data_IF_578867307139
#
_entry.id   IF_578867307139
#
_cell.length_a   1.000
_cell.length_b   1.000
_cell.length_c   1.000
_cell.angle_alpha   90.00
_cell.angle_beta   90.00
_cell.angle_gamma   90.00
#
_symmetry.space_group_name_H-M   'P 1'
#
loop_
_entity.id
_entity.type
_entity.pdbx_description
1 polymer ?
#
# COMPACT_ATOMS: atom_id res chain seq x y z
N UNK A 1 -0.91 11.71 24.04
CA UNK A 1 -1.79 10.73 22.68
C UNK A 1 -0.73 9.18 23.20
N UNK A 2 -1.36 8.62 24.63
CA UNK A 2 -0.43 7.36 24.68
C UNK A 2 -1.23 6.47 23.45
N UNK A 3 0.16 6.06 23.58
CA UNK A 3 0.14 5.24 22.06
C UNK A 3 -0.55 3.64 22.28
N UNK A 4 -1.63 3.55 21.65
CA UNK A 4 -2.81 2.41 21.59
C UNK A 4 -2.04 1.31 20.87
N UNK A 5 -1.21 1.51 20.30
CA UNK A 5 -0.51 0.57 19.20
C UNK A 5 0.16 -0.51 20.44
N UNK A 6 0.35 0.12 22.18
CA UNK A 6 1.32 -0.51 22.40
C UNK A 6 0.48 -1.54 23.43
N UNK A 7 -0.49 -1.25 23.21
CA UNK A 7 -1.34 -2.40 23.90
C UNK A 7 -1.97 -3.52 23.34
N UNK A 8 -2.17 -3.67 21.96
CA UNK A 8 -2.40 -4.31 21.35
C UNK A 8 -0.69 -5.27 19.93
N UNK A 9 0.01 -4.67 20.65
CA UNK A 9 1.06 -5.44 20.11
C UNK A 9 1.43 -6.92 20.69
N UNK A 10 0.52 -7.00 21.98
CA UNK A 10 0.58 -8.74 22.35
C UNK A 10 0.39 -9.92 21.78
N UNK A 11 -0.96 -8.91 20.99
CA UNK A 11 -2.04 -9.98 19.51
C UNK A 11 -1.37 -9.81 18.94
N UNK A 12 -0.29 -9.71 18.18
CA UNK A 12 0.58 -9.54 16.89
C UNK A 12 1.30 -10.65 16.93
N UNK A 13 1.17 -10.97 15.47
CA UNK A 13 2.54 -12.02 14.95
C UNK A 13 3.58 -11.34 14.72
N UNK A 14 4.65 -12.18 15.55
CA UNK A 14 5.70 -12.06 15.55
C UNK A 14 6.37 -11.00 14.20
N UNK A 15 6.03 -11.04 13.08
CA UNK A 15 6.36 -10.44 11.73
C UNK A 15 5.92 -9.24 11.72
N UNK A 16 4.68 -8.96 12.57
CA UNK A 16 4.52 -7.62 12.45
C UNK A 16 5.25 -6.59 13.65
N UNK A 17 5.41 -7.60 15.07
CA UNK A 17 5.86 -7.09 16.14
C UNK A 17 7.35 -6.40 15.81
N UNK A 18 8.30 -7.02 15.01
CA UNK A 18 9.17 -6.80 14.34
C UNK A 18 9.65 -5.46 13.22
N UNK A 19 8.53 -5.59 12.57
CA UNK A 19 8.48 -4.63 11.49
C UNK A 19 7.89 -3.25 12.21
N UNK A 20 6.88 -3.40 12.81
CA UNK A 20 6.63 -2.24 13.80
C UNK A 20 8.18 -1.36 14.23
N UNK A 21 8.67 -2.88 15.22
CA UNK A 21 10.04 -1.41 15.73
C UNK A 21 10.83 -1.34 14.81
N UNK A 22 11.02 -1.81 13.87
CA UNK A 22 12.11 -1.37 12.04
C UNK A 22 11.09 -0.04 11.85
N UNK A 23 9.92 0.30 11.48
CA UNK A 23 9.28 1.00 10.89
C UNK A 23 9.34 2.14 11.68
N UNK A 24 9.78 2.25 13.20
CA UNK A 24 9.94 3.51 14.35
C UNK A 24 11.29 4.31 13.91
N UNK A 25 12.30 3.72 12.97
CA UNK A 25 13.05 4.32 12.78
C UNK A 25 12.95 4.98 11.26
N UNK A 26 11.59 4.91 10.60
CA UNK A 26 11.23 5.77 9.43
C UNK A 26 12.27 5.76 8.33
N UNK A 27 12.40 4.62 8.27
CA UNK A 27 13.44 4.28 6.88
C UNK A 27 12.75 3.57 5.88
N UNK A 28 11.83 2.91 6.44
CA UNK A 28 10.67 1.84 4.96
C UNK A 28 9.68 2.71 5.28
N UNK A 29 9.44 2.80 3.78
CA UNK A 29 7.97 3.19 2.63
C UNK A 29 7.26 1.99 1.99
N UNK A 30 6.20 1.91 2.45
CA UNK A 30 5.22 0.89 2.05
C UNK A 30 4.19 1.72 0.91
N UNK A 31 4.24 0.54 -0.38
CA UNK A 31 3.27 1.52 -0.88
C UNK A 31 2.05 0.56 -1.52
N UNK A 32 0.92 0.57 -1.29
CA UNK A 32 -0.22 -0.46 -2.06
C UNK A 32 -0.57 -0.43 -3.41
N UNK A 33 -0.80 -1.19 -4.22
CA UNK A 33 -1.00 -0.86 -5.83
C UNK A 33 -2.12 -1.93 -5.69
N UNK A 34 -3.98 -1.33 -6.19
CA UNK A 34 -4.69 -1.89 -6.54
C UNK A 34 -4.61 -1.79 -7.82
N UNK A 35 -4.59 -2.79 -8.64
CA UNK A 35 -4.23 -2.99 -10.35
C UNK A 35 -6.03 -3.04 -10.90
N UNK A 36 -6.51 -2.43 -12.09
CA UNK A 36 -7.51 -2.83 -12.42
C UNK A 36 -7.06 -2.45 -14.12
N UNK A 37 -7.69 -3.30 -14.97
CA UNK A 37 -7.78 -3.04 -16.27
C UNK A 37 -8.39 -2.05 -17.18
N UNK A 38 -9.29 -1.34 -16.27
CA UNK A 38 -10.20 -0.38 -17.31
C UNK A 38 -11.02 0.34 -15.88
N UNK A 39 -10.82 1.48 -15.68
CA UNK A 39 -11.72 2.66 -14.98
C UNK A 39 -12.61 3.71 -15.44
N UNK A 40 -14.02 3.20 -15.35
CA UNK A 40 -15.20 4.01 -15.94
C UNK A 40 -16.00 4.32 -14.96
N UNK A 41 -17.22 5.24 -15.22
CA UNK A 41 -18.43 6.46 -14.44
C UNK A 41 -18.71 4.79 -14.07
N UNK A 42 -18.94 3.70 -13.89
CA UNK A 42 -19.61 2.69 -13.66
C UNK A 42 -19.01 1.84 -12.03
N UNK A 43 -17.53 2.11 -12.35
CA UNK A 43 -16.65 1.04 -11.45
C UNK A 43 -15.60 2.33 -10.31
N UNK A 44 -15.78 3.50 -10.89
CA UNK A 44 -14.96 3.88 -10.48
C UNK A 44 -14.82 4.46 -8.78
N UNK A 45 -15.77 3.90 -8.40
CA UNK A 45 -15.90 4.50 -6.80
C UNK A 45 -15.57 3.11 -5.95
N UNK A 46 -15.93 2.32 -6.72
CA UNK A 46 -16.02 0.79 -6.13
C UNK A 46 -14.69 0.67 -6.39
N UNK A 47 -13.81 0.61 -7.73
CA UNK A 47 -12.30 0.56 -7.47
C UNK A 47 -11.33 1.23 -6.59
N UNK A 48 -11.97 2.66 -6.34
CA UNK A 48 -11.10 3.32 -5.34
C UNK A 48 -11.73 3.13 -4.06
N UNK A 49 -12.62 2.66 -3.56
CA UNK A 49 -12.30 2.38 -1.80
C UNK A 49 -11.79 1.35 -1.67
N UNK A 50 -11.95 0.36 -2.55
CA UNK A 50 -11.27 -1.22 -2.58
C UNK A 50 -9.51 -0.41 -2.63
N UNK A 51 -8.85 0.48 -3.14
CA UNK A 51 -7.66 1.48 -2.93
C UNK A 51 -7.53 1.56 -1.63
N UNK A 52 -8.46 2.28 -1.20
CA UNK A 52 -8.75 3.12 0.09
C UNK A 52 -8.75 1.74 1.31
N UNK A 53 -9.31 0.83 1.32
CA UNK A 53 -9.33 -0.07 2.13
C UNK A 53 -8.19 -1.03 2.04
N UNK A 54 -7.57 -1.20 1.35
CA UNK A 54 -6.51 -2.00 0.94
C UNK A 54 -5.27 -1.48 0.88
N UNK A 55 -4.82 -0.26 0.86
CA UNK A 55 -3.54 0.72 1.26
C UNK A 55 -3.54 1.12 2.70
N UNK A 56 -4.60 0.40 3.40
CA UNK A 56 -4.84 0.98 4.81
C UNK A 56 -3.37 0.74 6.03
N UNK A 57 -2.52 -0.32 5.35
CA UNK A 57 -1.64 -0.72 6.14
C UNK A 57 -0.16 -0.48 5.44
N UNK A 58 -0.06 0.64 4.70
CA UNK A 58 0.57 0.97 3.62
C UNK A 58 0.69 3.00 3.67
N UNK A 59 2.30 3.21 3.73
CA UNK A 59 1.92 4.85 3.39
C UNK A 59 1.57 5.23 2.54
N UNK A 60 1.39 4.86 0.78
CA UNK A 60 1.31 5.32 -0.11
C UNK A 60 0.26 4.24 -0.75
N UNK A 61 -0.81 4.47 -1.29
CA UNK A 61 -1.78 3.64 -1.89
C UNK A 61 -2.27 4.28 -3.23
N UNK A 62 -2.09 3.63 -4.23
CA UNK A 62 -2.45 3.86 -5.73
C UNK A 62 -3.66 2.86 -6.28
N UNK A 63 -4.21 3.74 -7.29
CA UNK A 63 -5.17 2.85 -8.24
C UNK A 63 -4.43 2.86 -9.22
N UNK A 64 -3.94 1.90 -9.73
CA UNK A 64 -3.58 1.53 -11.26
C UNK A 64 -4.16 1.34 -11.70
N UNK A 65 -4.44 1.25 -13.36
CA UNK A 65 -4.97 0.94 -14.06
C UNK A 65 -4.37 1.08 -16.00
N UNK A 66 -4.92 0.25 -16.57
CA UNK A 66 -4.74 0.83 -18.18
C UNK A 66 -5.14 1.51 -19.07
N UNK A 67 -6.24 1.80 -18.51
CA UNK A 67 -7.40 2.44 -19.10
C UNK A 67 -8.51 2.99 -18.72
N UNK A 68 -8.31 4.60 -18.48
CA UNK A 68 -9.39 5.58 -17.39
C UNK A 68 -9.89 6.48 -17.91
N UNK A 69 -11.50 6.11 -18.36
CA UNK A 69 -12.13 7.47 -19.02
C UNK A 69 -12.11 8.76 -18.06
N UNK A 70 -12.08 9.44 -19.30
CA UNK A 70 -12.24 11.31 -18.89
C UNK A 70 -13.30 11.37 -17.64
N UNK A 71 -14.07 10.89 -17.89
CA UNK A 71 -15.16 11.09 -16.20
C UNK A 71 -14.74 10.33 -15.31
N UNK A 72 -14.36 9.37 -15.14
CA UNK A 72 -13.61 8.56 -14.17
C UNK A 72 -12.65 9.61 -13.57
N UNK A 73 -11.84 10.34 -14.37
CA UNK A 73 -10.48 11.05 -13.83
C UNK A 73 -11.26 12.25 -13.02
N UNK A 74 -12.01 12.77 -13.15
CA UNK A 74 -12.62 14.10 -12.78
C UNK A 74 -12.89 13.58 -11.03
N UNK A 75 -13.89 12.13 -11.36
CA UNK A 75 -14.49 11.92 -9.80
C UNK A 75 -13.43 11.46 -9.36
N UNK A 76 -12.50 10.66 -9.85
CA UNK A 76 -10.37 10.69 -8.65
C UNK A 76 -10.43 11.73 -8.14
N UNK A 77 -10.15 12.77 -9.26
CA UNK A 77 -9.90 14.25 -8.84
C UNK A 77 -10.24 14.46 -7.24
N UNK A 78 -11.84 14.42 -6.94
CA UNK A 78 -12.55 14.85 -5.81
C UNK A 78 -12.04 13.59 -4.95
N UNK A 79 -12.64 12.41 -5.45
CA UNK A 79 -11.72 10.91 -4.01
C UNK A 79 -10.73 11.31 -3.61
N UNK A 80 -9.68 11.53 -4.38
CA UNK A 80 -8.22 11.71 -3.78
C UNK A 80 -7.88 12.77 -3.11
N UNK A 81 -8.84 13.71 -3.39
CA UNK A 81 -8.54 15.57 -2.44
C UNK A 81 -8.60 14.91 -1.20
N UNK A 82 -9.80 13.90 -0.25
CA UNK A 82 -9.93 13.78 0.68
C UNK A 82 -9.35 12.34 1.34
N UNK A 83 -8.66 11.29 0.34
CA UNK A 83 -8.38 10.32 1.11
C UNK A 83 -7.01 10.18 0.59
N UNK A 84 -6.24 10.87 -0.13
CA UNK A 84 -4.88 10.70 0.35
C UNK A 84 -4.36 9.43 -1.74
N UNK A 85 -5.10 9.36 -1.58
CA UNK A 85 -5.00 8.13 -2.93
C UNK A 85 -4.77 8.79 -4.53
N UNK A 86 -3.65 7.97 -4.92
CA UNK A 86 -2.63 8.73 -5.88
C UNK A 86 -3.70 7.40 -7.23
N UNK A 87 -2.98 7.84 -8.16
CA UNK A 87 -3.50 7.31 -8.92
C UNK A 87 -2.85 7.26 -10.83
N UNK A 88 -2.14 6.32 -11.16
CA UNK A 88 -1.40 5.59 -12.69
C UNK A 88 -2.18 5.35 -13.48
N UNK A 89 -1.79 5.77 -14.55
CA UNK A 89 -2.26 5.32 -15.84
C UNK A 89 -1.32 4.50 -16.59
N UNK A 90 -1.91 3.13 -16.60
CA UNK A 90 -0.09 2.08 -16.71
C UNK A 90 0.24 2.15 -18.10
N UNK A 91 1.29 2.24 -19.21
CA UNK A 91 0.93 1.83 -20.32
C UNK A 91 1.74 0.18 -19.80
N UNK A 92 1.09 -0.76 -20.24
CA UNK A 92 1.59 -2.06 -20.01
C UNK A 92 2.51 -2.79 -20.76
N UNK A 93 2.79 -1.65 -22.43
CA UNK A 93 3.24 -2.46 -23.21
C UNK A 93 4.98 -1.76 -22.71
N UNK A 94 4.68 -0.18 -22.47
CA UNK A 94 5.71 0.02 -22.43
C UNK A 94 5.57 0.66 -20.55
N UNK A 95 6.15 0.44 -19.59
CA UNK A 95 5.58 1.21 -17.99
C UNK A 95 6.39 2.10 -18.02
N UNK A 96 7.66 2.59 -18.68
CA UNK A 96 8.75 3.54 -18.58
C UNK A 96 7.49 4.79 -18.66
N UNK A 97 6.71 4.64 -19.64
CA UNK A 97 5.49 5.48 -20.23
C UNK A 97 4.62 5.83 -19.30
N UNK A 98 4.12 4.92 -18.74
CA UNK A 98 3.32 5.03 -17.58
C UNK A 98 3.05 6.49 -16.88
N UNK A 99 2.22 7.24 -16.53
CA UNK A 99 2.04 8.33 -16.25
C UNK A 99 1.00 8.49 -14.39
N UNK A 100 2.06 8.83 -14.24
CA UNK A 100 1.34 9.28 -12.32
C UNK A 100 0.47 10.47 -12.75
N UNK A 101 -1.13 10.14 -12.61
CA UNK A 101 -1.98 11.17 -12.75
C UNK A 101 -2.51 11.75 -11.48
N UNK A 102 -2.15 11.52 -10.46
CA UNK A 102 -2.60 12.01 -9.34
C UNK A 102 -1.73 11.60 -8.33
N UNK A 103 -0.81 12.15 -7.95
CA UNK A 103 0.49 11.75 -6.61
C UNK A 103 -0.50 11.16 -5.65
N UNK A 104 -0.16 10.60 -4.90
CA UNK A 104 -0.48 10.10 -3.79
C UNK A 104 0.07 10.93 -2.19
N UNK A 105 -0.56 10.85 -1.44
CA UNK A 105 -0.22 11.76 -0.17
C UNK A 105 0.40 10.85 0.80
N UNK A 106 1.88 11.09 1.55
CA UNK A 106 2.16 9.69 2.55
C UNK A 106 0.87 9.97 3.66
N UNK A 107 0.86 8.72 4.20
CA UNK A 107 0.08 8.57 5.48
C UNK A 107 1.15 8.16 6.36
N UNK A 108 1.25 8.80 7.52
CA UNK A 108 2.20 8.29 8.23
C UNK A 108 1.68 7.57 9.59
N UNK A 109 0.36 7.34 9.13
CA UNK A 109 -0.25 6.21 10.64
C UNK A 109 -0.72 5.10 9.26
N UNK A 110 0.09 4.11 9.62
CA UNK A 110 -0.13 2.04 9.09
C UNK A 110 -0.79 1.68 10.18
N UNK A 111 -2.47 1.23 9.61
CA UNK A 111 -3.05 -0.06 10.72
C UNK A 111 -2.43 -1.14 10.99
N UNK A 112 -1.55 -1.04 11.67
CA UNK A 112 -1.34 -1.95 12.02
C UNK A 112 -1.63 -3.73 12.80
N UNK A 113 -2.97 -3.39 12.70
CA UNK A 113 -4.31 -4.11 12.96
C UNK A 113 -4.68 -5.15 12.12
N UNK A 114 -4.69 -3.64 10.61
CA UNK A 114 -5.31 -4.24 9.60
C UNK A 114 -3.83 -5.43 8.72
N UNK A 115 -2.67 -4.93 9.11
CA UNK A 115 -1.32 -5.76 8.64
C UNK A 115 -1.16 -6.51 9.33
N UNK A 116 -1.52 -6.60 10.52
CA UNK A 116 -1.60 -8.40 11.20
C UNK A 116 -2.57 -9.39 10.52
N UNK A 117 -3.34 -9.02 10.28
CA UNK A 117 -4.02 -9.44 9.63
C UNK A 117 -4.28 -9.98 8.30
N UNK A 118 -3.25 -9.50 7.32
CA UNK A 118 -3.16 -9.37 6.11
C UNK A 118 -1.97 -10.67 6.33
N UNK A 119 -1.19 -10.57 7.23
CA UNK A 119 0.09 -11.56 7.60
C UNK A 119 -0.36 -13.05 7.63
N UNK A 120 -1.47 -12.73 8.64
CA UNK A 120 -1.93 -13.91 9.04
C UNK A 120 -2.90 -14.90 8.31
N UNK A 121 -3.65 -14.07 7.47
CA UNK A 121 -4.38 -14.65 6.30
C UNK A 121 -3.83 -14.80 5.23
N UNK A 122 -2.66 -14.12 4.59
CA UNK A 122 -1.56 -14.71 3.28
C UNK A 122 -0.13 -14.82 3.45
N UNK A 123 0.45 -15.51 3.08
CA UNK A 123 1.70 -16.01 3.14
C UNK A 123 2.77 -15.34 2.32
N UNK A 124 2.13 -14.80 1.11
CA UNK A 124 3.01 -13.49 0.37
C UNK A 124 3.19 -12.44 0.90
N UNK A 125 2.17 -11.68 1.73
CA UNK A 125 2.45 -10.81 2.32
C UNK A 125 3.53 -11.09 3.58
N UNK A 126 2.89 -11.98 4.65
CA UNK A 126 4.06 -12.34 5.74
C UNK A 126 5.64 -12.73 5.05
N UNK A 127 5.87 -13.60 3.98
CA UNK A 127 7.23 -13.41 3.40
C UNK A 127 8.13 -12.25 3.12
N UNK A 128 6.78 -11.14 2.66
CA UNK A 128 6.85 -9.31 1.99
C UNK A 128 7.66 -9.14 3.59
N UNK A 129 7.19 -9.15 4.36
CA UNK A 129 7.26 -8.43 5.27
C UNK A 129 8.35 -9.33 6.30
N UNK A 130 8.55 -10.60 6.37
CA UNK A 130 10.09 -10.79 6.87
C UNK A 130 11.01 -10.91 6.08
N UNK A 131 11.07 -10.53 5.16
CA UNK A 131 12.00 -10.17 4.33
C UNK A 131 12.72 -8.59 4.52
N UNK A 132 11.84 -7.87 4.83
CA UNK A 132 12.02 -6.52 5.53
C UNK A 132 12.42 -6.76 6.60
N UNK A 133 11.63 -7.50 7.28
CA UNK A 133 12.93 -7.46 8.93
C UNK A 133 14.04 -8.27 8.49
N UNK A 134 14.61 -9.20 8.18
CA UNK A 134 16.00 -9.65 7.94
C UNK A 134 16.52 -8.92 7.00
N UNK A 135 16.37 -7.67 6.16
CA UNK A 135 17.06 -6.71 6.14
C UNK A 135 17.56 -6.11 6.80
N UNK A 136 16.38 -5.51 7.27
CA UNK A 136 16.84 -4.03 8.43
C UNK A 136 17.82 -5.07 9.77
N UNK A 137 17.93 -6.39 10.34
CA UNK A 137 18.81 -6.98 11.13
C UNK A 137 20.31 -7.29 10.31
N UNK A 138 20.22 -7.44 9.39
CA UNK A 138 21.21 -7.85 8.65
C UNK A 138 22.53 -6.47 7.70
N UNK A 139 21.20 -5.44 7.04
CA UNK A 139 21.97 -4.91 5.98
C UNK A 139 21.86 -5.66 4.61
N UNK A 140 21.60 -6.09 4.55
CA UNK A 140 22.22 -7.35 3.23
C UNK A 140 20.69 -7.85 2.04
N UNK A 141 20.84 -7.38 1.17
CA UNK A 141 19.34 -8.36 0.43
C UNK A 141 19.92 -9.34 -0.35
N UNK A 142 19.18 -10.45 0.40
CA UNK A 142 19.34 -11.77 -0.64
C UNK A 142 18.82 -11.51 -2.12
N UNK A 143 19.27 -11.37 -3.00
CA UNK A 143 18.47 -11.30 -4.60
C UNK A 143 17.65 -12.16 -4.75
N UNK A 144 17.56 -13.21 -4.56
CA UNK A 144 16.69 -14.42 -4.79
C UNK A 144 15.59 -14.26 -3.84
N UNK A 145 15.41 -13.68 -3.10
CA UNK A 145 14.25 -13.57 -2.06
C UNK A 145 12.90 -12.29 -2.99
N UNK A 146 13.59 -12.08 -3.77
CA UNK A 146 12.73 -10.33 -3.85
C UNK A 146 12.70 -10.76 -5.45
N UNK A 147 12.55 -11.95 -6.59
CA UNK A 147 12.35 -11.83 -7.67
C UNK A 147 11.54 -12.85 -7.67
#
# INVERSE_FOLDING_TARGET
MEDLSHDLMGQWCNAIKDCVKVYSDKRTRLWSFEVKVKINRSNVREAFFQTVSNSSSANFGYLVAKEINSDAVKELRILSSSHGIGVILLDAENPLESQIIIPARERNNIDWNTANRLAEENMDFKQYIDHIRVFYQSYKINKSDWI
#
